data_IF_886720280543
#
_entry.id   IF_886720280543
#
_cell.length_a   1.000
_cell.length_b   1.000
_cell.length_c   1.000
_cell.angle_alpha   90.00
_cell.angle_beta   90.00
_cell.angle_gamma   90.00
#
_symmetry.space_group_name_H-M   'P 1'
#
loop_
_entity.id
_entity.type
_entity.pdbx_description
1 polymer ?
#
# COMPACT_ATOMS: atom_id res chain seq x y z
N UNK A 1 -21.66 -16.00 10.16
CA UNK A 1 -20.22 -14.90 9.93
C UNK A 1 -20.26 -15.38 7.93
N UNK A 2 -19.81 -13.84 7.88
CA UNK A 2 -19.58 -14.08 5.96
C UNK A 2 -19.07 -15.39 5.88
N UNK A 3 -19.82 -15.77 4.80
CA UNK A 3 -18.84 -17.14 3.55
C UNK A 3 -19.02 -16.66 2.56
N UNK A 4 -18.00 -16.17 1.87
CA UNK A 4 -17.96 -15.73 0.52
C UNK A 4 -17.94 -16.95 -0.51
N UNK A 5 -18.39 -16.90 -1.48
CA UNK A 5 -18.61 -18.09 -2.37
C UNK A 5 -17.90 -17.89 -3.91
N UNK A 6 -16.91 -18.22 -3.56
CA UNK A 6 -15.84 -18.82 -4.62
C UNK A 6 -15.91 -19.71 -5.91
N UNK A 7 -15.92 -19.62 -7.25
CA UNK A 7 -15.88 -20.46 -8.32
C UNK A 7 -15.17 -20.55 -8.90
N UNK A 8 -14.20 -21.34 -9.16
CA UNK A 8 -12.76 -22.04 -9.83
C UNK A 8 -13.87 -22.00 -10.86
N UNK A 9 -12.62 -21.37 -12.22
CA UNK A 9 -12.73 -21.83 -13.39
C UNK A 9 -11.42 -21.91 -14.11
N UNK A 10 -11.78 -22.39 -15.51
CA UNK A 10 -10.38 -22.49 -16.19
C UNK A 10 -9.61 -21.27 -16.21
N UNK A 11 -10.01 -20.15 -16.42
CA UNK A 11 -9.40 -18.77 -16.46
C UNK A 11 -8.44 -18.34 -15.36
N UNK A 12 -9.30 -18.79 -14.01
CA UNK A 12 -8.37 -18.38 -12.56
C UNK A 12 -7.71 -19.21 -12.81
N UNK A 13 -7.47 -21.02 -13.01
CA UNK A 13 -6.75 -21.63 -12.74
C UNK A 13 -5.93 -21.16 -13.56
N UNK A 14 -5.65 -21.50 -14.97
CA UNK A 14 -4.74 -21.13 -15.82
C UNK A 14 -4.03 -19.86 -15.52
N UNK A 15 -4.34 -18.57 -14.82
CA UNK A 15 -3.96 -17.75 -14.88
C UNK A 15 -2.84 -17.70 -13.29
N UNK A 16 -3.66 -18.49 -12.21
CA UNK A 16 -2.69 -18.60 -11.19
C UNK A 16 -1.85 -19.95 -11.36
N UNK A 17 -1.35 -20.85 -12.31
CA UNK A 17 -0.55 -21.21 -12.55
C UNK A 17 0.32 -20.37 -13.16
N UNK A 18 0.06 -19.28 -14.12
CA UNK A 18 0.81 -18.68 -14.84
C UNK A 18 1.62 -17.73 -13.53
N UNK A 19 1.34 -16.92 -12.79
CA UNK A 19 1.53 -16.35 -11.73
C UNK A 19 2.18 -17.35 -11.16
N UNK A 20 2.31 -18.69 -10.58
CA UNK A 20 3.14 -19.51 -10.19
C UNK A 20 4.14 -20.08 -10.69
N UNK A 21 4.26 -20.08 -11.84
CA UNK A 21 5.60 -20.11 -13.20
C UNK A 21 6.60 -19.17 -12.99
N UNK A 22 6.06 -17.54 -12.95
CA UNK A 22 6.62 -16.69 -13.38
C UNK A 22 7.40 -16.79 -11.79
N UNK A 23 6.88 -16.39 -10.52
CA UNK A 23 7.31 -16.82 -9.25
C UNK A 23 8.22 -17.89 -8.72
N UNK A 24 8.04 -18.43 -9.29
CA UNK A 24 9.25 -19.90 -9.52
C UNK A 24 10.45 -19.33 -10.28
N UNK A 25 10.32 -18.74 -11.28
CA UNK A 25 11.55 -18.13 -12.36
C UNK A 25 12.23 -16.96 -11.05
N UNK A 26 11.50 -16.17 -10.51
CA UNK A 26 12.01 -14.90 -9.70
C UNK A 26 12.67 -15.81 -9.04
N UNK A 27 11.91 -16.73 -8.26
CA UNK A 27 13.10 -17.10 -6.85
C UNK A 27 14.00 -17.72 -6.63
N UNK A 28 14.31 -18.15 -8.15
CA UNK A 28 15.39 -19.14 -8.33
C UNK A 28 16.41 -18.12 -8.90
N UNK A 29 16.36 -17.00 -9.20
CA UNK A 29 16.85 -16.07 -10.26
C UNK A 29 18.06 -15.23 -9.08
N UNK A 30 19.57 -15.51 -9.67
CA UNK A 30 20.59 -15.19 -8.71
C UNK A 30 21.23 -13.29 -8.67
N UNK A 31 20.25 -12.83 -8.00
CA UNK A 31 20.28 -11.60 -8.03
C UNK A 31 21.57 -10.77 -6.90
N UNK A 32 22.27 -10.03 -7.30
CA UNK A 32 22.99 -9.40 -6.86
C UNK A 32 22.53 -8.42 -5.42
N UNK A 33 22.69 -8.69 -4.29
CA UNK A 33 22.23 -7.98 -2.96
C UNK A 33 21.77 -6.34 -3.90
N UNK A 34 22.97 -5.41 -4.17
CA UNK A 34 22.97 -4.16 -4.25
C UNK A 34 21.75 -4.12 -5.30
N UNK A 35 21.37 -5.13 -6.79
CA UNK A 35 20.44 -5.34 -7.44
C UNK A 35 19.32 -5.38 -7.09
N UNK A 36 18.90 -6.29 -6.20
CA UNK A 36 17.75 -6.24 -4.95
C UNK A 36 17.46 -5.01 -4.24
N UNK A 37 18.40 -4.77 -3.98
CA UNK A 37 18.02 -3.32 -3.46
C UNK A 37 17.33 -2.13 -3.99
N UNK A 38 17.92 -2.06 -5.02
CA UNK A 38 17.69 -1.19 -5.99
C UNK A 38 16.26 -1.31 -6.63
N UNK A 39 15.95 -2.51 -7.00
CA UNK A 39 14.28 -2.82 -7.19
C UNK A 39 13.72 -2.87 -6.10
N UNK A 40 13.77 -3.24 -5.17
CA UNK A 40 13.08 -3.08 -4.09
C UNK A 40 12.85 -1.42 -3.57
N UNK A 41 13.85 -0.47 -3.62
CA UNK A 41 13.44 0.69 -3.50
C UNK A 41 12.45 0.81 -5.14
N UNK A 42 13.26 0.83 -6.19
CA UNK A 42 12.27 1.06 -7.41
C UNK A 42 10.57 0.64 -7.24
N UNK A 43 10.48 -0.69 -6.72
CA UNK A 43 9.17 -1.12 -6.31
C UNK A 43 8.40 -0.15 -5.16
N UNK A 44 9.13 0.22 -4.14
CA UNK A 44 8.33 1.18 -3.28
C UNK A 44 8.30 2.35 -3.92
N UNK A 45 8.95 3.29 -4.59
CA UNK A 45 8.27 4.16 -5.35
C UNK A 45 7.47 4.32 -6.31
N UNK A 46 7.53 3.28 -6.98
CA UNK A 46 6.07 2.92 -8.32
C UNK A 46 5.13 2.46 -7.78
N UNK A 47 4.64 1.59 -6.36
CA UNK A 47 3.62 1.46 -5.88
C UNK A 47 3.05 2.57 -4.95
N UNK A 48 3.86 3.31 -4.47
CA UNK A 48 3.63 4.58 -3.82
C UNK A 48 2.97 5.42 -4.76
N UNK A 49 3.53 5.40 -5.92
CA UNK A 49 3.18 6.75 -6.76
C UNK A 49 1.53 6.38 -7.40
N UNK A 50 2.06 5.33 -8.02
CA UNK A 50 0.89 4.58 -8.50
C UNK A 50 -0.96 4.54 -7.86
N UNK A 51 -0.58 4.37 -6.47
CA UNK A 51 -1.92 4.10 -5.47
C UNK A 51 -2.63 5.42 -4.98
N UNK A 52 -1.60 6.66 -4.99
CA UNK A 52 -1.76 7.79 -4.72
C UNK A 52 -2.34 8.53 -5.90
N UNK A 53 -1.69 8.13 -7.11
CA UNK A 53 -2.30 8.80 -8.52
C UNK A 53 -4.03 8.05 -8.59
N UNK A 54 -4.01 7.10 -8.48
CA UNK A 54 -5.40 6.49 -8.71
C UNK A 54 -6.59 6.93 -7.74
N UNK A 55 -5.89 7.96 -6.44
CA UNK A 55 -7.22 8.57 -5.95
C UNK A 55 -6.77 10.33 -6.12
N UNK A 56 -6.07 10.45 -6.95
CA UNK A 56 -6.36 11.91 -7.13
C UNK A 56 -4.63 12.96 -6.63
N UNK A 57 -3.92 12.24 -6.61
CA UNK A 57 -2.57 12.66 -6.18
C UNK A 57 -2.06 12.97 -7.25
N UNK A 58 -1.46 14.50 -7.42
CA UNK A 58 -0.83 14.58 -8.45
C UNK A 58 0.33 15.08 -8.77
N UNK A 59 1.52 14.20 -7.49
CA UNK A 59 2.75 14.28 -7.76
C UNK A 59 3.51 13.27 -8.93
N UNK A 60 4.16 13.89 -9.23
CA UNK A 60 4.84 12.88 -10.23
C UNK A 60 6.25 11.90 -9.47
N UNK A 61 6.54 11.21 -10.18
CA UNK A 61 7.50 9.89 -10.07
C UNK A 61 8.73 10.48 -9.15
N UNK A 62 9.26 11.31 -9.86
CA UNK A 62 10.46 12.41 -9.26
C UNK A 62 10.17 12.67 -8.10
N UNK A 63 9.08 13.02 -7.98
CA UNK A 63 8.55 14.41 -6.29
C UNK A 63 8.65 13.23 -5.59
N UNK A 64 8.03 11.99 -5.74
CA UNK A 64 7.31 11.03 -5.20
C UNK A 64 8.79 10.37 -4.53
N UNK A 65 9.69 10.21 -5.20
CA UNK A 65 11.45 9.42 -5.05
C UNK A 65 11.88 10.67 -4.23
N UNK A 66 11.46 11.92 -4.30
CA UNK A 66 12.25 13.14 -3.50
C UNK A 66 11.97 13.15 -2.26
N UNK A 67 10.58 12.49 -2.40
CA UNK A 67 10.29 12.63 -0.43
C UNK A 67 10.32 11.09 -0.03
N UNK A 68 10.41 10.07 -0.54
CA UNK A 68 11.12 9.09 0.03
C UNK A 68 12.40 8.69 0.28
N UNK A 69 13.01 10.25 -0.48
CA UNK A 69 14.72 10.23 0.01
C UNK A 69 14.56 11.46 0.69
N UNK A 70 13.13 11.72 1.79
CA UNK A 70 13.22 12.56 2.42
C UNK A 70 13.92 14.30 1.96
N UNK A 71 13.49 14.26 0.86
CA UNK A 71 13.66 15.92 0.59
C UNK A 71 12.35 16.59 0.51
N UNK A 72 12.65 17.79 0.94
CA UNK A 72 11.43 18.69 0.72
C UNK A 72 11.70 19.02 -0.88
N UNK A 73 10.07 19.20 -1.28
CA UNK A 73 9.31 19.60 -2.71
C UNK A 73 8.56 20.77 -2.63
N UNK A 74 8.10 21.42 -3.41
CA UNK A 74 7.32 22.10 -3.72
C UNK A 74 5.75 21.82 -4.33
N UNK A 75 4.92 21.46 -3.28
CA UNK A 75 3.48 21.01 -4.00
C UNK A 75 2.05 21.45 -2.73
N UNK A 76 1.23 21.03 -3.23
CA UNK A 76 0.30 21.22 -2.22
C UNK A 76 0.49 20.16 -0.83
N UNK A 77 0.20 20.35 0.21
CA UNK A 77 0.56 19.99 1.68
C UNK A 77 -0.22 18.29 1.58
N UNK A 78 -1.44 18.70 1.08
CA UNK A 78 -2.10 17.02 1.39
C UNK A 78 -1.50 16.12 0.16
N UNK A 79 -0.99 16.56 -0.94
CA UNK A 79 -0.30 15.90 -1.92
C UNK A 79 0.78 14.86 -1.30
N UNK A 80 1.60 15.81 -0.66
CA UNK A 80 3.08 15.75 0.41
C UNK A 80 2.26 14.49 1.50
N UNK A 81 1.59 14.96 2.13
CA UNK A 81 0.99 14.26 3.13
C UNK A 81 0.70 12.45 2.77
N UNK A 82 -0.43 12.53 1.27
CA UNK A 82 -0.81 11.10 0.97
C UNK A 82 0.32 10.32 1.06
N UNK A 83 1.08 10.64 0.19
CA UNK A 83 2.77 9.73 -0.62
C UNK A 83 3.65 9.43 1.01
N UNK A 84 3.74 10.68 1.69
CA UNK A 84 4.47 10.80 3.25
C UNK A 84 3.47 9.32 4.10
N UNK A 85 2.64 9.31 3.86
CA UNK A 85 0.86 8.22 4.37
C UNK A 85 1.19 6.62 4.01
N UNK A 86 1.29 7.27 2.68
CA UNK A 86 1.41 5.59 2.12
C UNK A 86 2.99 5.11 2.16
N UNK A 87 4.37 5.64 2.10
CA UNK A 87 5.35 5.42 2.49
C UNK A 87 5.38 4.72 4.09
N UNK A 88 4.76 5.23 5.21
CA UNK A 88 4.76 5.16 6.38
C UNK A 88 3.69 3.88 6.52
N UNK A 89 2.58 3.57 5.91
CA UNK A 89 1.50 2.53 5.98
C UNK A 89 2.68 1.31 5.66
N UNK A 90 3.25 1.43 4.47
CA UNK A 90 4.12 0.20 3.64
C UNK A 90 5.10 -0.12 5.01
N UNK A 91 5.79 0.85 5.30
CA UNK A 91 7.16 0.36 6.70
C UNK A 91 6.51 -0.31 7.68
N UNK A 92 4.74 0.01 8.23
CA UNK A 92 4.19 -0.59 9.37
C UNK A 92 3.98 -2.36 8.97
N UNK A 93 3.34 -2.07 7.75
CA UNK A 93 2.87 -3.79 7.18
C UNK A 93 4.06 -4.49 6.99
N UNK A 94 5.32 -3.72 6.69
CA UNK A 94 6.79 -5.13 6.67
C UNK A 94 6.83 -5.22 8.20
N UNK A 95 6.89 -4.26 9.16
CA UNK A 95 6.92 -4.20 10.68
C UNK A 95 6.23 -5.71 11.32
N UNK A 96 5.04 -5.48 10.70
CA UNK A 96 3.43 -6.40 11.10
C UNK A 96 4.39 -8.24 10.51
N UNK A 97 4.42 -8.11 9.09
CA UNK A 97 5.19 -8.97 8.70
C UNK A 97 6.53 -9.90 9.62
N UNK A 98 7.76 -9.05 9.59
CA UNK A 98 8.40 -9.13 10.76
C UNK A 98 8.25 -9.74 11.83
N UNK A 99 7.39 -9.12 12.43
CA UNK A 99 6.65 -9.41 13.77
C UNK A 99 6.03 -10.73 14.06
N UNK A 100 5.20 -11.32 12.99
CA UNK A 100 5.06 -12.50 12.36
C UNK A 100 3.19 -12.09 13.32
N UNK A 101 2.77 -10.92 13.39
CA UNK A 101 1.37 -10.56 14.03
C UNK A 101 0.51 -10.71 12.99
N UNK A 102 -1.00 -11.21 13.57
CA UNK A 102 -2.10 -11.40 13.04
C UNK A 102 -2.43 -10.56 12.22
N UNK A 103 -2.97 -10.45 10.93
CA UNK A 103 -4.30 -9.40 10.32
C UNK A 103 -5.35 -9.36 11.10
N UNK A 104 -5.43 -8.49 12.07
CA UNK A 104 -6.76 -8.18 13.11
C UNK A 104 -7.72 -7.05 12.86
N UNK A 105 -8.48 -6.58 13.16
CA UNK A 105 -9.18 -5.58 12.85
C UNK A 105 -8.24 -3.85 13.74
N UNK A 106 -7.18 -4.03 14.56
CA UNK A 106 -6.63 -3.20 15.04
C UNK A 106 -5.49 -3.44 14.13
N UNK A 107 -4.87 -4.55 13.14
CA UNK A 107 -3.93 -3.63 12.26
C UNK A 107 -4.44 -2.93 11.07
N UNK A 108 -5.92 -3.18 10.50
CA UNK A 108 -6.31 -2.62 9.39
C UNK A 108 -6.64 -1.14 9.67
N UNK A 109 -7.19 -0.94 11.30
CA UNK A 109 -7.37 0.43 11.54
C UNK A 109 -6.14 1.25 11.77
N UNK A 110 -5.31 0.69 12.08
CA UNK A 110 -4.17 1.48 12.24
C UNK A 110 -3.27 1.67 11.10
N UNK A 111 -3.36 1.03 9.77
CA UNK A 111 -3.33 0.97 8.31
C UNK A 111 -3.82 2.41 7.99
N UNK A 112 -5.06 1.91 8.11
CA UNK A 112 -6.14 3.57 7.90
C UNK A 112 -6.07 5.08 8.64
N UNK A 113 -5.49 4.77 9.78
CA UNK A 113 -4.38 5.67 10.82
C UNK A 113 -3.60 6.39 9.83
N UNK A 114 -2.64 5.51 9.54
CA UNK A 114 -1.09 6.01 9.04
C UNK A 114 -1.57 6.41 7.30
N UNK A 115 -2.59 6.05 6.58
CA UNK A 115 -2.65 6.48 5.31
C UNK A 115 -3.73 7.83 5.33
N UNK A 116 -4.21 7.87 5.98
CA UNK A 116 -4.96 9.07 6.25
C UNK A 116 -4.85 10.10 7.01
N UNK A 117 -3.56 10.15 7.67
CA UNK A 117 -3.03 11.13 8.69
C UNK A 117 -2.97 12.63 7.97
N UNK A 118 -3.53 12.77 8.83
CA UNK A 118 -4.11 14.98 8.18
C UNK A 118 -4.11 14.69 7.15
N UNK A 119 -4.95 14.08 6.26
CA UNK A 119 -5.34 14.13 5.19
C UNK A 119 -6.80 13.65 5.16
N UNK A 120 -7.50 12.99 6.17
CA UNK A 120 -8.75 12.79 6.60
C UNK A 120 -8.90 13.80 8.26
N UNK A 121 -10.17 13.92 8.77
CA UNK A 121 -10.47 14.52 9.91
C UNK A 121 -10.46 13.36 10.82
N UNK A 122 -9.53 13.76 12.19
CA UNK A 122 -9.09 13.19 13.35
C UNK A 122 -10.14 11.96 13.72
N UNK A 123 -11.39 12.19 14.00
CA UNK A 123 -12.21 11.57 14.44
C UNK A 123 -12.61 9.92 13.11
N UNK A 124 -12.22 10.44 12.02
CA UNK A 124 -12.68 9.67 11.28
C UNK A 124 -11.16 8.35 11.18
N UNK A 125 -10.43 9.17 11.49
CA UNK A 125 -8.86 8.31 10.79
C UNK A 125 -8.74 6.92 11.88
N UNK A 126 -8.77 6.02 11.03
CA UNK A 126 -8.27 5.02 12.06
C UNK A 126 -9.94 4.48 12.33
N UNK A 127 -10.65 4.95 12.45
CA UNK A 127 -12.60 4.36 12.78
C UNK A 127 -13.32 3.57 11.38
N UNK A 128 -14.14 3.12 11.39
CA UNK A 128 -15.32 2.74 10.60
C UNK A 128 -15.93 4.02 10.58
N UNK A 129 -16.48 4.41 9.39
CA UNK A 129 -16.99 5.51 8.94
C UNK A 129 -18.12 5.17 10.02
N UNK A 130 -19.05 6.22 10.72
CA UNK A 130 -20.14 6.52 11.39
C UNK A 130 -21.51 6.17 10.46
N UNK A 131 -22.15 5.01 10.70
CA UNK A 131 -22.91 5.43 9.95
C UNK A 131 -24.20 6.29 9.33
N UNK A 132 -24.61 6.79 8.75
CA UNK A 132 -25.54 8.13 8.33
C UNK A 132 -27.35 7.15 9.10
N UNK A 133 -27.27 8.58 10.58
CA UNK A 133 -28.26 8.62 11.11
C UNK A 133 -29.62 8.85 9.89
N UNK A 134 -30.29 8.00 9.19
CA UNK A 134 -31.11 8.40 7.95
C UNK A 134 -32.12 8.58 9.28
N UNK A 135 -32.44 10.14 8.94
CA UNK A 135 -33.52 11.24 9.79
C UNK A 135 -34.71 10.19 9.44
N UNK A 136 -35.56 9.96 10.33
CA UNK A 136 -36.86 9.82 10.20
C UNK A 136 -37.79 10.58 10.67
#
# INVERSE_FOLDING_TARGET
MYNPKYNLNNKILSNLTAIAEAKGIIDRAKILPQQELRLRRQAVIRMTHHSTEIEGNRLNMGQVEALYAKKKIDAPDRDIYEVKNYLNALKYIEKVIADKKPITEKVILKIHKLVTNKTLAPQFSGHYRPGTKTHG
#
